data_IF_337336926288
#
_entry.id   IF_337336926288
#
_cell.length_a   1.000
_cell.length_b   1.000
_cell.length_c   1.000
_cell.angle_alpha   90.00
_cell.angle_beta   90.00
_cell.angle_gamma   90.00
#
_symmetry.space_group_name_H-M   'P 1'
#
loop_
_entity.id
_entity.type
_entity.pdbx_description
1 polymer ?
#
# COMPACT_ATOMS: atom_id res chain seq x y z
N UNK A 1 -16.21 25.00 16.23
CA UNK A 1 -16.07 24.22 15.08
C UNK A 1 -15.90 22.85 15.91
N UNK A 2 -17.04 22.56 17.18
CA UNK A 2 -16.45 21.51 18.47
C UNK A 2 -16.67 20.23 16.86
N UNK A 3 -15.52 19.82 16.53
CA UNK A 3 -15.11 18.54 15.80
C UNK A 3 -15.61 17.20 17.00
N UNK A 4 -16.11 16.34 16.96
CA UNK A 4 -17.10 15.21 17.63
C UNK A 4 -15.31 13.80 17.75
N UNK A 5 -15.66 13.04 18.40
CA UNK A 5 -15.26 12.30 18.62
C UNK A 5 -14.73 11.20 17.08
N UNK A 6 -15.87 11.06 16.49
CA UNK A 6 -16.08 10.20 15.60
C UNK A 6 -15.28 10.39 14.24
N UNK A 7 -15.47 12.18 13.94
CA UNK A 7 -15.48 12.97 13.05
C UNK A 7 -13.95 13.43 13.26
N UNK A 8 -12.90 13.14 14.32
CA UNK A 8 -11.67 13.03 14.43
C UNK A 8 -10.94 11.81 13.93
N UNK A 9 -11.65 10.36 14.48
CA UNK A 9 -11.13 9.32 14.39
C UNK A 9 -11.02 9.02 12.30
N UNK A 10 -12.37 9.75 11.84
CA UNK A 10 -12.58 9.26 10.79
C UNK A 10 -11.30 10.26 9.72
N UNK A 11 -11.18 11.53 10.31
CA UNK A 11 -10.02 12.50 9.73
C UNK A 11 -8.46 11.56 10.03
N UNK A 12 -8.30 11.22 11.00
CA UNK A 12 -7.22 9.90 11.25
C UNK A 12 -6.77 8.82 10.85
N UNK A 13 -8.12 8.24 10.26
CA UNK A 13 -8.06 7.03 9.12
C UNK A 13 -7.72 6.99 8.01
N UNK A 14 -8.18 8.53 7.55
CA UNK A 14 -8.21 9.18 6.54
C UNK A 14 -6.63 9.49 5.69
N UNK A 15 -6.79 9.98 6.45
CA UNK A 15 -4.89 10.52 7.01
C UNK A 15 -3.93 9.80 6.74
N UNK A 16 -4.37 9.03 7.31
CA UNK A 16 -3.53 7.37 7.31
C UNK A 16 -3.58 6.40 6.06
N UNK A 17 -4.97 6.71 5.34
CA UNK A 17 -4.84 5.78 4.00
C UNK A 17 -4.40 6.80 3.13
N UNK A 18 -4.38 8.02 2.72
CA UNK A 18 -3.62 8.69 1.99
C UNK A 18 -2.20 8.56 2.04
N UNK A 19 -1.46 8.97 3.40
CA UNK A 19 -0.35 8.86 3.74
C UNK A 19 0.36 7.74 2.48
N UNK A 20 -0.34 6.28 3.42
CA UNK A 20 0.23 5.27 2.69
C UNK A 20 0.10 4.65 1.37
N UNK A 21 -1.58 5.62 1.03
CA UNK A 21 -1.65 5.15 -0.10
C UNK A 21 -0.39 5.96 -1.41
N UNK A 22 -0.43 7.07 -0.67
CA UNK A 22 0.53 8.35 -1.55
C UNK A 22 2.13 7.48 -1.67
N UNK A 23 2.47 7.30 -0.36
CA UNK A 23 3.71 6.34 -0.30
C UNK A 23 4.35 5.33 -1.42
N UNK A 24 3.32 4.78 -0.97
CA UNK A 24 3.52 3.22 -1.96
C UNK A 24 2.91 3.92 -3.74
N UNK A 25 2.16 4.58 -4.02
CA UNK A 25 1.54 5.17 -5.30
C UNK A 25 3.32 5.99 -5.85
N UNK A 26 3.30 7.28 -5.19
CA UNK A 26 4.30 7.70 -5.34
C UNK A 26 6.08 7.10 -5.78
N UNK A 27 6.42 6.41 -4.20
CA UNK A 27 7.83 5.77 -4.70
C UNK A 27 8.08 4.27 -4.85
N UNK A 28 6.75 3.77 -5.29
CA UNK A 28 6.31 2.75 -6.17
C UNK A 28 6.32 1.45 -5.18
N UNK A 29 6.35 0.12 -5.41
CA UNK A 29 6.32 -1.36 -4.59
C UNK A 29 7.92 -1.53 -5.69
N UNK A 30 8.67 -0.55 -6.86
CA UNK A 30 9.84 -1.11 -7.51
C UNK A 30 10.83 -1.13 -6.94
N UNK A 31 11.51 -2.11 -6.94
CA UNK A 31 12.24 -2.46 -6.20
C UNK A 31 14.13 -1.71 -6.37
N UNK A 32 14.60 -1.15 -5.78
CA UNK A 32 15.85 0.29 -5.71
C UNK A 32 16.57 -0.68 -6.26
N UNK A 33 17.22 -0.13 -7.31
CA UNK A 33 18.75 -0.96 -8.38
C UNK A 33 19.55 -1.22 -6.98
N UNK A 34 20.16 -2.16 -7.01
CA UNK A 34 21.21 -2.80 -6.17
C UNK A 34 21.04 -3.91 -5.46
N UNK A 35 19.52 -3.92 -4.89
CA UNK A 35 19.31 -4.73 -3.60
C UNK A 35 18.57 -5.75 -4.05
N UNK A 36 19.10 -7.16 -3.04
CA UNK A 36 18.06 -8.02 -3.63
C UNK A 36 17.02 -8.27 -3.07
N UNK A 37 16.23 -9.08 -3.89
CA UNK A 37 14.52 -9.26 -3.95
C UNK A 37 14.65 -9.82 -2.15
N UNK A 38 15.53 -10.89 -1.17
CA UNK A 38 15.19 -10.74 -0.86
C UNK A 38 15.36 -9.98 0.71
N UNK A 39 16.11 -9.17 0.16
CA UNK A 39 16.69 -8.20 1.30
C UNK A 39 15.11 -6.71 1.59
N UNK A 40 14.63 -6.83 0.52
CA UNK A 40 14.15 -6.02 0.29
C UNK A 40 12.19 -6.41 1.10
N UNK A 41 11.65 -7.61 0.35
CA UNK A 41 10.99 -8.59 1.59
C UNK A 41 11.63 -8.92 3.19
N UNK A 42 12.39 -8.73 3.18
CA UNK A 42 12.35 -8.56 4.71
C UNK A 42 12.56 -7.29 5.23
N UNK A 43 12.96 -6.42 4.53
CA UNK A 43 12.53 -4.98 5.14
C UNK A 43 11.19 -4.56 4.90
N UNK A 44 10.51 -4.96 4.07
CA UNK A 44 8.33 -4.71 4.23
C UNK A 44 8.12 -5.44 5.86
N UNK A 45 8.54 -6.87 5.43
CA UNK A 45 8.46 -8.10 6.81
C UNK A 45 8.44 -7.26 7.95
N UNK A 46 9.72 -6.86 8.32
CA UNK A 46 9.67 -6.26 9.34
C UNK A 46 9.16 -4.84 9.29
N UNK A 47 9.00 -4.05 8.53
CA UNK A 47 7.88 -2.96 8.56
C UNK A 47 6.87 -3.34 9.15
N UNK A 48 6.02 -4.12 8.68
CA UNK A 48 4.69 -5.12 8.70
C UNK A 48 4.57 -5.39 10.34
N UNK A 49 5.39 -6.27 10.57
CA UNK A 49 5.79 -6.09 12.25
C UNK A 49 5.54 -5.72 12.58
N UNK A 50 6.22 -4.44 12.55
CA UNK A 50 6.42 -3.28 13.46
C UNK A 50 4.86 -2.81 13.55
N UNK A 51 4.48 -2.08 12.68
CA UNK A 51 2.87 -1.74 12.43
C UNK A 51 1.98 -2.47 13.00
N UNK A 52 1.78 -4.13 12.77
CA UNK A 52 1.10 -5.04 13.62
C UNK A 52 1.15 -5.28 15.16
N UNK A 53 2.23 -5.00 15.58
CA UNK A 53 2.57 -4.93 17.34
C UNK A 53 2.01 -3.07 17.50
N UNK A 54 2.30 -2.26 16.87
CA UNK A 54 1.75 -0.82 17.37
C UNK A 54 0.00 -1.12 17.27
N UNK A 55 -0.19 -1.96 16.26
CA UNK A 55 -1.94 -2.12 16.08
C UNK A 55 -2.16 -2.56 17.89
N UNK A 56 -1.85 -3.52 18.01
CA UNK A 56 -2.14 -4.45 19.24
C UNK A 56 -2.04 -3.53 20.61
N UNK A 57 -0.52 -3.14 20.53
CA UNK A 57 -0.44 -1.98 21.59
C UNK A 57 -1.34 -0.98 21.44
N UNK A 58 -2.04 -0.41 20.48
CA UNK A 58 -3.12 0.59 20.15
C UNK A 58 -4.38 0.43 20.68
N UNK A 59 -5.10 -1.06 20.57
CA UNK A 59 -6.07 -1.23 20.74
C UNK A 59 -6.07 -2.26 22.31
N UNK A 60 -4.66 -2.21 23.36
CA UNK A 60 -4.26 -2.95 24.42
C UNK A 60 -4.77 -2.07 25.48
N UNK A 61 -4.23 -1.13 24.70
CA UNK A 61 -4.23 0.69 25.43
C UNK A 61 -5.51 1.54 25.37
N UNK A 62 -6.00 1.44 24.98
CA UNK A 62 -6.92 1.92 24.31
C UNK A 62 -6.85 3.71 23.58
N UNK A 63 -5.56 3.19 22.74
CA UNK A 63 -5.19 4.61 22.46
C UNK A 63 -5.61 4.93 20.88
N UNK A 64 -7.01 5.48 21.10
CA UNK A 64 -8.16 5.47 19.81
C UNK A 64 -7.54 5.89 18.49
N UNK A 65 -6.68 7.30 18.45
CA UNK A 65 -6.24 7.97 17.78
C UNK A 65 -4.96 6.97 16.62
N UNK A 66 -3.96 6.57 17.44
CA UNK A 66 -3.45 5.69 16.85
C UNK A 66 -3.76 4.65 16.04
N UNK A 67 -4.94 4.01 16.92
CA UNK A 67 -5.64 2.73 15.97
C UNK A 67 -6.48 3.10 14.60
N UNK A 68 -7.07 4.29 14.82
CA UNK A 68 -7.33 4.59 13.76
C UNK A 68 -6.54 5.38 12.28
N UNK A 69 -5.48 5.79 13.06
CA UNK A 69 -4.30 6.13 11.96
C UNK A 69 -3.47 4.35 11.33
N UNK A 70 -3.52 4.00 11.99
CA UNK A 70 -2.82 2.60 11.98
C UNK A 70 -3.68 1.61 10.56
N UNK A 71 -5.06 1.76 10.81
CA UNK A 71 -6.49 0.97 10.39
C UNK A 71 -6.14 2.04 9.07
N UNK A 72 -6.24 3.31 8.87
CA UNK A 72 -6.05 3.83 8.21
C UNK A 72 -5.08 3.61 6.65
N UNK A 73 -3.55 3.51 7.38
CA UNK A 73 -2.36 3.32 6.81
C UNK A 73 -2.30 1.50 6.17
N UNK A 74 -3.25 0.43 7.23
CA UNK A 74 -3.32 -0.52 6.69
C UNK A 74 -4.04 -0.19 5.69
N UNK A 75 -5.72 0.23 5.02
CA UNK A 75 -6.39 0.25 3.98
C UNK A 75 -5.80 1.32 2.44
N UNK A 76 -4.83 1.80 3.07
CA UNK A 76 -3.95 3.03 1.89
C UNK A 76 -2.80 1.54 1.19
N UNK A 77 -2.41 1.13 2.35
CA UNK A 77 -1.43 -0.23 1.92
C UNK A 77 -2.07 -1.61 1.02
N UNK A 78 -2.80 -1.78 1.48
CA UNK A 78 -3.84 -2.73 0.88
C UNK A 78 -4.32 -2.68 -0.59
N UNK A 79 -4.85 -1.30 -0.51
CA UNK A 79 -5.63 -0.57 -1.84
C UNK A 79 -4.27 -0.25 -2.62
N UNK A 80 -3.46 0.24 -2.24
CA UNK A 80 -2.28 0.83 -2.92
C UNK A 80 -1.30 -0.62 -3.43
N UNK A 81 -1.43 -1.81 -3.19
CA UNK A 81 -1.31 -3.15 -3.38
C UNK A 81 -2.02 -3.75 -4.56
N UNK A 82 -3.21 -4.06 -4.33
CA UNK A 82 -4.64 -4.08 -5.56
C UNK A 82 -4.15 -3.02 -7.01
N UNK A 83 -4.05 -1.81 -6.44
CA UNK A 83 -3.68 -0.95 -7.85
C UNK A 83 -2.51 -1.25 -8.57
N UNK A 84 -1.57 -1.85 -7.59
CA UNK A 84 0.27 -1.95 -8.29
C UNK A 84 0.09 -3.46 -9.30
N UNK A 85 -0.68 -4.60 -8.27
CA UNK A 85 -1.26 -5.90 -9.11
C UNK A 85 -2.34 -5.43 -10.16
N UNK A 86 -3.68 -4.65 -10.26
CA UNK A 86 -4.16 -4.40 -11.54
C UNK A 86 -3.24 -3.78 -12.81
N UNK A 87 -2.50 -2.95 -12.64
CA UNK A 87 -1.71 -2.38 -13.04
C UNK A 87 -0.70 -3.12 -13.98
N UNK A 88 0.23 -3.97 -13.21
CA UNK A 88 0.71 -5.04 -13.95
C UNK A 88 0.49 -5.90 -14.87
N UNK A 89 -1.22 -6.74 -14.22
CA UNK A 89 -1.89 -7.38 -15.25
C UNK A 89 -2.23 -6.81 -16.71
N UNK A 90 -2.47 -5.16 -16.21
CA UNK A 90 -2.82 -4.30 -17.44
C UNK A 90 -1.85 -4.40 -18.64
N UNK A 91 -0.50 -4.38 -17.97
CA UNK A 91 0.83 -4.46 -18.84
C UNK A 91 0.98 -5.72 -19.60
N UNK A 92 0.91 -6.56 -18.45
CA UNK A 92 1.54 -8.27 -19.10
C UNK A 92 0.39 -8.74 -20.32
N UNK A 93 -1.17 -8.26 -20.01
CA UNK A 93 -2.02 -8.41 -21.37
C UNK A 93 -1.79 -7.56 -22.85
N UNK A 94 -0.97 -6.52 -22.53
CA UNK A 94 -1.16 -5.22 -23.59
C UNK A 94 0.04 -5.94 -24.32
N UNK A 95 1.57 -6.91 -23.58
CA UNK A 95 2.66 -7.45 -24.34
C UNK A 95 2.11 -8.34 -25.33
N UNK A 96 1.43 -9.25 -24.60
CA UNK A 96 0.86 -10.35 -25.31
C UNK A 96 -0.21 -10.30 -26.79
N UNK A 97 -0.58 -8.88 -26.92
CA UNK A 97 -1.58 -8.63 -28.25
C UNK A 97 -0.93 -8.41 -29.26
N UNK A 98 0.77 -7.74 -28.85
CA UNK A 98 1.11 -7.63 -30.15
C UNK A 98 1.95 -8.48 -30.94
N UNK A 99 2.44 -9.71 -30.40
CA UNK A 99 3.34 -10.81 -31.50
C UNK A 99 2.41 -11.80 -32.07
N UNK A 100 1.31 -11.56 -32.75
CA UNK A 100 0.43 -12.31 -33.46
C UNK A 100 -0.05 -11.36 -35.12
N UNK A 101 0.52 -10.31 -35.04
CA UNK A 101 0.22 -9.60 -36.12
C UNK A 101 1.45 -8.60 -36.97
N UNK A 102 2.36 -9.71 -37.00
CA UNK A 102 3.56 -9.33 -38.15
C UNK A 102 4.40 -10.87 -38.68
N UNK A 103 3.92 -11.81 -39.01
CA UNK A 103 4.39 -12.90 -40.64
C UNK A 103 3.04 -13.19 -41.29
N UNK A 104 2.74 -12.15 -42.22
CA UNK A 104 2.18 -12.54 -43.34
C UNK A 104 2.31 -11.57 -44.37
N UNK A 105 3.43 -12.13 -45.38
CA UNK A 105 3.52 -10.73 -46.41
C UNK A 105 4.90 -9.71 -46.74
N UNK A 106 6.17 -10.76 -47.20
CA UNK A 106 7.04 -10.39 -48.20
C UNK A 106 7.02 -11.80 -48.71
#
# INVERSE_FOLDING_TARGET
MDLDANTINLILALVGFLVMFGYLGGIGINKPRGMSMKTWCAGYLAVAIVFDVLAVIGMVFGYTWLTYMLVGLAAGASTGLALHVAHHISEENEHEHGDHVSIMGM
#
